data_IF_579223163205
#
_entry.id   IF_579223163205
#
_cell.length_a   1.000
_cell.length_b   1.000
_cell.length_c   1.000
_cell.angle_alpha   90.00
_cell.angle_beta   90.00
_cell.angle_gamma   90.00
#
_symmetry.space_group_name_H-M   'P 1'
#
loop_
_entity.id
_entity.type
_entity.pdbx_description
1 polymer ?
#
# COMPACT_ATOMS: atom_id res chain seq x y z
N UNK A 1 -15.16 8.42 2.11
CA UNK A 1 -16.27 9.43 2.16
C UNK A 1 -16.26 9.90 1.26
N UNK A 2 -17.41 9.67 0.64
CA UNK A 2 -17.39 9.72 -1.00
C UNK A 2 -18.55 10.95 -0.95
N UNK A 3 -19.40 11.55 0.00
CA UNK A 3 -21.09 11.98 0.07
C UNK A 3 -21.18 12.18 1.30
N UNK A 4 -22.13 13.31 1.54
CA UNK A 4 -22.79 13.03 2.86
C UNK A 4 -23.36 11.62 3.67
N UNK A 5 -23.70 11.10 3.21
CA UNK A 5 -24.46 9.97 3.95
C UNK A 5 -23.49 8.63 3.91
N UNK A 6 -22.46 8.76 3.68
CA UNK A 6 -21.08 7.97 3.92
C UNK A 6 -20.62 8.70 4.97
N UNK A 7 -20.62 9.99 5.04
CA UNK A 7 -19.79 10.84 5.86
C UNK A 7 -20.33 10.68 7.48
N UNK A 8 -21.89 10.98 7.57
CA UNK A 8 -22.94 10.58 8.44
C UNK A 8 -22.68 8.92 9.05
N UNK A 9 -22.94 8.24 8.38
CA UNK A 9 -21.96 6.56 8.96
C UNK A 9 -20.86 6.84 9.40
N UNK A 10 -19.75 7.18 8.87
CA UNK A 10 -18.75 7.73 9.44
C UNK A 10 -18.67 7.98 10.75
N UNK A 11 -19.97 9.25 11.40
CA UNK A 11 -20.01 9.64 12.24
C UNK A 11 -20.58 8.85 13.53
N UNK A 12 -21.26 8.38 12.87
CA UNK A 12 -21.67 6.90 14.18
C UNK A 12 -20.93 6.30 14.26
N UNK A 13 -19.87 5.72 13.17
CA UNK A 13 -18.70 4.85 13.71
C UNK A 13 -17.74 5.62 15.14
N UNK A 14 -17.30 6.66 14.55
CA UNK A 14 -16.65 7.30 15.46
C UNK A 14 -17.35 7.42 16.86
N UNK A 15 -18.56 7.84 16.78
CA UNK A 15 -19.28 7.94 18.37
C UNK A 15 -19.80 6.75 18.95
N UNK A 16 -19.47 5.65 18.07
CA UNK A 16 -19.61 4.62 18.74
C UNK A 16 -18.98 4.00 19.66
N UNK A 17 -17.56 4.49 19.40
CA UNK A 17 -16.77 4.28 20.79
C UNK A 17 -15.98 5.50 21.29
N UNK A 18 -15.97 6.04 22.52
CA UNK A 18 -15.65 7.44 22.77
C UNK A 18 -13.85 7.66 22.81
N UNK A 19 -13.38 6.08 22.52
CA UNK A 19 -11.22 6.48 22.58
C UNK A 19 -11.30 6.44 21.07
N UNK A 20 -12.43 6.52 19.99
CA UNK A 20 -12.05 7.10 18.91
C UNK A 20 -11.45 8.21 18.76
N UNK A 21 -10.98 9.00 19.66
CA UNK A 21 -10.35 10.72 19.80
C UNK A 21 -10.14 11.28 18.73
N UNK A 22 -9.06 10.75 17.61
CA UNK A 22 -8.20 11.05 16.66
C UNK A 22 -8.45 10.72 15.35
N UNK A 23 -9.19 11.47 14.50
CA UNK A 23 -9.58 11.07 12.89
C UNK A 23 -8.63 11.66 11.70
N UNK A 24 -8.09 10.84 11.00
CA UNK A 24 -7.30 11.16 9.78
C UNK A 24 -8.31 10.92 8.82
N UNK A 25 -8.41 11.49 7.62
CA UNK A 25 -9.65 11.49 6.58
C UNK A 25 -8.82 12.06 5.57
N UNK A 26 -9.08 10.99 4.53
CA UNK A 26 -8.64 11.21 2.57
C UNK A 26 -9.77 11.96 2.29
N UNK A 27 -9.04 12.99 0.99
CA UNK A 27 -9.98 13.21 0.15
C UNK A 27 -11.26 12.32 -0.10
N UNK A 28 -12.54 13.17 -0.37
CA UNK A 28 -13.47 12.54 -1.28
C UNK A 28 -13.58 11.23 -2.90
N UNK A 29 -13.90 10.05 -2.17
CA UNK A 29 -13.92 8.92 -3.39
C UNK A 29 -14.91 9.31 -3.87
N UNK A 30 -14.97 8.39 -5.23
CA UNK A 30 -15.94 8.21 -6.17
C UNK A 30 -17.33 7.53 -5.85
N UNK A 31 -18.32 8.30 -5.65
CA UNK A 31 -19.84 8.10 -5.40
C UNK A 31 -20.39 6.85 -5.99
N UNK A 32 -19.59 6.72 -7.17
CA UNK A 32 -20.58 5.86 -8.48
C UNK A 32 -19.07 5.18 -9.25
N UNK A 33 -19.82 4.46 -10.18
CA UNK A 33 -18.24 3.80 -10.91
C UNK A 33 -17.98 4.91 -11.77
N UNK A 34 -18.55 5.75 -12.66
CA UNK A 34 -17.98 6.68 -13.72
C UNK A 34 -17.82 8.09 -13.08
N UNK A 35 -17.64 8.24 -11.71
CA UNK A 35 -17.02 9.73 -11.07
C UNK A 35 -15.90 9.63 -11.09
N UNK A 36 -15.98 10.53 -10.61
CA UNK A 36 -14.14 11.51 -10.24
C UNK A 36 -14.04 10.95 -9.13
N UNK A 37 -12.58 11.14 -8.38
CA UNK A 37 -12.20 11.54 -7.44
C UNK A 37 -11.90 13.12 -7.27
N UNK A 38 -11.69 13.47 -6.08
CA UNK A 38 -12.09 14.83 -5.84
C UNK A 38 -10.13 15.05 -5.88
N UNK A 39 -9.13 13.99 -5.78
CA UNK A 39 -7.45 14.25 -6.30
C UNK A 39 -7.53 14.43 -7.57
N UNK A 40 -8.30 13.76 -8.62
CA UNK A 40 -8.37 13.74 -10.18
C UNK A 40 -9.05 14.90 -10.65
N UNK A 41 -9.90 15.63 -9.77
CA UNK A 41 -10.28 16.82 -10.20
C UNK A 41 -9.13 17.65 -10.09
N UNK A 42 -8.45 17.84 -8.86
CA UNK A 42 -7.60 18.66 -8.57
C UNK A 42 -6.34 18.95 -9.24
N UNK A 43 -5.98 17.65 -9.60
CA UNK A 43 -5.03 17.59 -10.57
C UNK A 43 -5.10 18.21 -12.07
N UNK A 44 -6.60 18.28 -12.29
CA UNK A 44 -7.15 19.04 -13.49
C UNK A 44 -6.90 20.29 -13.50
N UNK A 45 -7.11 20.78 -12.04
CA UNK A 45 -6.97 22.24 -11.74
C UNK A 45 -5.81 22.42 -11.83
N UNK A 46 -4.57 22.02 -11.22
CA UNK A 46 -3.35 22.35 -11.41
C UNK A 46 -2.75 22.46 -13.08
N UNK A 47 -3.27 21.76 -13.66
CA UNK A 47 -2.85 21.20 -15.13
C UNK A 47 -3.87 22.50 -15.91
N UNK A 48 -4.93 23.61 -15.42
CA UNK A 48 -5.31 24.31 -16.23
C UNK A 48 -4.66 25.69 -15.69
N UNK A 49 -4.24 25.52 -14.04
CA UNK A 49 -3.78 26.60 -13.61
C UNK A 49 -2.02 27.10 -14.46
N UNK A 50 -1.45 25.66 -14.26
CA UNK A 50 -0.20 25.84 -15.18
C UNK A 50 -0.29 26.41 -16.50
N UNK A 51 -1.44 26.12 -17.04
CA UNK A 51 -1.54 26.67 -18.99
C UNK A 51 -2.33 28.06 -19.09
N UNK A 52 -3.44 28.67 -18.00
CA UNK A 52 -3.83 29.95 -18.17
C UNK A 52 -4.14 30.35 -17.18
N UNK A 53 -3.33 30.16 -16.29
CA UNK A 53 -2.61 31.23 -14.79
C UNK A 53 -3.70 31.61 -14.05
N UNK A 54 -4.82 30.49 -14.15
CA UNK A 54 -6.28 30.35 -13.31
C UNK A 54 -6.68 29.11 -13.08
N UNK A 55 -7.36 28.65 -12.38
CA UNK A 55 -8.32 27.51 -12.39
C UNK A 55 -9.88 27.34 -11.96
N UNK A 56 -10.58 28.90 -11.94
CA UNK A 56 -11.57 28.45 -11.73
C UNK A 56 -12.66 27.79 -11.93
N UNK A 57 -12.51 27.48 -13.23
CA UNK A 57 -13.06 26.87 -14.85
C UNK A 57 -12.96 25.33 -13.74
N UNK A 58 -12.15 24.85 -13.75
CA UNK A 58 -11.71 22.78 -13.00
C UNK A 58 -12.03 23.01 -11.99
N UNK A 59 -12.14 24.12 -10.92
CA UNK A 59 -11.84 24.03 -9.16
C UNK A 59 -13.59 24.30 -9.27
N UNK A 60 -14.27 24.85 -10.44
CA UNK A 60 -16.11 24.74 -10.43
C UNK A 60 -16.57 23.54 -9.51
N UNK A 61 -16.33 22.28 -10.15
CA UNK A 61 -16.79 20.96 -10.05
C UNK A 61 -16.27 20.42 -8.74
N UNK A 62 -14.91 20.84 -8.45
CA UNK A 62 -14.79 20.64 -6.47
C UNK A 62 -15.67 21.65 -5.88
N UNK A 63 -15.53 22.72 -5.96
CA UNK A 63 -16.64 23.38 -5.35
C UNK A 63 -17.81 22.77 -4.83
N UNK A 64 -18.46 22.48 -6.27
CA UNK A 64 -19.70 22.32 -6.37
C UNK A 64 -19.91 20.82 -5.13
N UNK A 65 -19.34 19.77 -5.55
CA UNK A 65 -18.77 18.74 -4.80
C UNK A 65 -18.65 18.69 -3.07
N UNK A 66 -17.88 19.57 -2.41
CA UNK A 66 -18.11 19.84 -1.29
C UNK A 66 -18.96 21.07 -0.35
N UNK A 67 -20.00 21.80 -1.53
CA UNK A 67 -21.09 22.75 -1.35
C UNK A 67 -22.27 21.63 -1.38
N UNK A 68 -22.49 21.00 -2.03
CA UNK A 68 -23.20 19.75 -1.95
C UNK A 68 -23.37 18.67 -0.41
N UNK A 69 -21.88 18.37 -0.17
CA UNK A 69 -21.50 17.69 1.17
C UNK A 69 -21.85 18.82 2.13
N UNK A 70 -21.17 19.87 2.59
CA UNK A 70 -21.29 20.74 3.36
C UNK A 70 -23.01 21.16 3.55
N UNK A 71 -23.82 21.41 2.28
CA UNK A 71 -25.30 21.34 2.77
C UNK A 71 -26.19 20.31 2.74
N UNK A 72 -25.73 19.57 2.66
CA UNK A 72 -26.37 18.09 3.11
C UNK A 72 -25.90 17.40 4.71
N UNK A 73 -24.96 18.54 5.28
CA UNK A 73 -24.30 17.85 6.83
C UNK A 73 -25.03 19.04 7.21
N UNK A 74 -25.74 20.25 6.75
CA UNK A 74 -25.96 21.10 7.71
C UNK A 74 -24.68 21.70 8.39
N UNK A 75 -24.22 22.02 7.26
CA UNK A 75 -22.64 22.57 8.31
C UNK A 75 -22.63 24.59 8.54
N UNK A 76 -22.53 24.85 9.19
CA UNK A 76 -23.07 25.97 9.83
C UNK A 76 -22.40 27.41 9.70
N UNK A 77 -20.90 27.00 9.36
CA UNK A 77 -19.90 27.93 8.80
C UNK A 77 -19.95 28.14 7.42
N UNK A 78 -19.42 29.42 6.97
CA UNK A 78 -19.36 29.60 5.62
C UNK A 78 -18.44 29.12 4.61
N UNK A 79 -18.82 27.81 4.66
CA UNK A 79 -18.04 27.05 3.63
C UNK A 79 -17.33 27.54 2.48
N UNK A 80 -18.20 28.54 1.68
CA UNK A 80 -18.34 28.90 0.19
C UNK A 80 -16.71 29.79 0.70
N UNK A 81 -16.59 30.26 2.24
CA UNK A 81 -15.45 31.60 1.96
C UNK A 81 -14.10 30.52 2.66
N UNK A 82 -14.40 29.44 2.94
CA UNK A 82 -13.32 28.28 2.91
C UNK A 82 -12.78 28.02 1.91
N UNK A 83 -13.93 27.42 0.44
CA UNK A 83 -13.17 27.18 -0.84
C UNK A 83 -12.95 28.65 -1.37
N UNK A 84 -13.06 29.50 -1.22
CA UNK A 84 -12.74 30.88 -1.94
C UNK A 84 -11.41 30.76 -1.60
N UNK A 85 -11.02 30.68 -0.63
CA UNK A 85 -9.12 30.99 0.51
C UNK A 85 -8.64 29.68 -0.06
N UNK A 86 -9.47 28.70 -0.28
CA UNK A 86 -8.60 27.42 -0.61
C UNK A 86 -8.22 27.91 -2.19
N UNK A 87 -8.68 28.34 -3.17
CA UNK A 87 -8.47 28.72 -4.53
C UNK A 87 -7.49 29.83 -4.62
N UNK A 88 -7.68 30.57 -3.54
CA UNK A 88 -7.10 32.07 -4.20
C UNK A 88 -5.55 31.43 -3.42
N UNK A 89 -5.71 30.36 -2.57
CA UNK A 89 -3.85 29.84 -2.45
C UNK A 89 -3.46 28.83 -3.44
N UNK A 90 -4.18 28.19 -3.71
CA UNK A 90 -3.62 27.36 -5.11
C UNK A 90 -2.93 27.95 -6.60
N UNK A 91 -3.77 29.22 -6.81
CA UNK A 91 -3.49 30.20 -7.70
C UNK A 91 -2.09 31.01 -7.66
N UNK A 92 -2.21 31.05 -6.10
CA UNK A 92 -0.59 31.83 -5.18
C UNK A 92 0.42 30.56 -5.68
N UNK A 93 0.07 29.61 -4.56
CA UNK A 93 1.29 28.74 -4.57
C UNK A 93 1.93 28.30 -5.95
N UNK A 94 0.83 27.73 -6.98
CA UNK A 94 1.01 27.26 -8.05
C UNK A 94 1.70 25.73 -7.78
N UNK A 95 1.87 25.18 -7.00
CA UNK A 95 2.53 23.96 -6.85
C UNK A 95 1.32 22.90 -7.02
N UNK A 96 1.76 21.35 -7.37
CA UNK A 96 0.97 20.12 -7.83
C UNK A 96 0.64 20.02 -6.56
N UNK A 97 1.72 20.04 -5.28
CA UNK A 97 1.56 18.82 -4.19
C UNK A 97 0.49 19.64 -3.34
N UNK A 98 0.65 20.97 -3.27
CA UNK A 98 -0.40 21.69 -2.29
C UNK A 98 -1.64 21.95 -2.87
N UNK A 99 -1.98 22.08 -4.43
CA UNK A 99 -3.02 21.80 -5.17
C UNK A 99 -3.85 20.21 -4.87
N UNK A 100 -3.28 19.11 -4.63
CA UNK A 100 -3.87 18.14 -4.69
C UNK A 100 -4.38 17.57 -3.04
N UNK A 101 -3.49 18.05 -2.55
CA UNK A 101 -3.56 18.21 -1.04
C UNK A 101 -4.64 18.57 -0.42
N UNK A 102 -5.55 19.83 -1.38
CA UNK A 102 -6.71 20.56 -0.85
C UNK A 102 -7.65 19.55 -0.76
N UNK A 103 -8.19 18.84 -1.10
CA UNK A 103 -9.22 17.49 -1.26
C UNK A 103 -8.77 16.66 0.32
N UNK A 104 -7.84 16.83 0.76
CA UNK A 104 -8.00 16.16 2.01
C UNK A 104 -8.03 17.18 3.37
N UNK A 105 -7.52 18.66 2.91
CA UNK A 105 -7.96 19.40 3.75
C UNK A 105 -9.17 20.08 4.01
N UNK A 106 -10.23 19.95 2.74
CA UNK A 106 -11.43 20.51 2.93
C UNK A 106 -12.08 19.68 3.72
N UNK A 107 -12.21 18.24 3.11
CA UNK A 107 -12.55 16.97 3.84
C UNK A 107 -12.33 16.88 5.54
N UNK A 108 -10.87 16.93 5.67
CA UNK A 108 -11.16 17.32 7.29
C UNK A 108 -11.54 18.15 8.03
N UNK A 109 -11.34 19.87 7.10
CA UNK A 109 -12.45 20.82 7.89
C UNK A 109 -13.74 20.91 7.93
N UNK A 110 -14.46 20.12 6.49
CA UNK A 110 -15.89 19.45 6.84
C UNK A 110 -15.93 18.82 8.21
N UNK A 111 -14.87 17.78 7.91
CA UNK A 111 -15.70 16.76 9.03
C UNK A 111 -15.25 17.32 10.58
N UNK A 112 -14.33 18.04 10.63
CA UNK A 112 -13.68 18.21 12.24
C UNK A 112 -15.26 19.01 12.99
N UNK A 113 -15.81 20.25 11.67
CA UNK A 113 -16.61 21.07 12.13
C UNK A 113 -17.91 19.88 12.11
N UNK A 114 -18.76 18.92 11.77
CA UNK A 114 -19.31 18.08 11.92
C UNK A 114 -19.64 17.33 12.80
N UNK A 115 -18.16 17.10 13.49
CA UNK A 115 -17.87 16.03 14.38
C UNK A 115 -18.05 16.61 15.85
N UNK A 116 -17.71 17.94 15.82
CA UNK A 116 -17.67 19.25 16.50
C UNK A 116 -16.07 19.06 17.29
N UNK A 117 -14.75 18.57 16.43
CA UNK A 117 -13.94 18.23 16.81
C UNK A 117 -12.92 19.57 16.53
N UNK A 118 -11.71 19.04 17.33
CA UNK A 118 -10.93 20.01 16.48
C UNK A 118 -9.98 19.93 15.25
N UNK A 119 -10.32 21.03 14.20
CA UNK A 119 -9.10 20.85 13.18
C UNK A 119 -7.39 20.88 13.42
N UNK A 120 -7.06 20.46 13.09
CA UNK A 120 -5.25 20.11 13.04
C UNK A 120 -4.84 19.88 11.67
N UNK A 121 -4.30 21.51 10.91
CA UNK A 121 -3.95 21.40 9.93
C UNK A 121 -2.62 20.44 9.68
N UNK A 122 -2.71 19.51 8.82
CA UNK A 122 -1.13 18.94 8.50
C UNK A 122 0.25 19.92 8.44
N UNK A 123 -0.18 20.61 7.74
CA UNK A 123 0.60 21.94 7.46
C UNK A 123 1.67 22.49 9.12
N UNK A 124 1.21 21.96 10.13
CA UNK A 124 1.56 22.95 11.56
C UNK A 124 2.32 21.07 12.52
N UNK A 125 1.62 20.07 11.83
CA UNK A 125 2.43 18.63 12.51
C UNK A 125 2.85 17.63 12.00
N UNK A 126 3.14 17.44 10.45
CA UNK A 126 3.88 16.88 9.62
C UNK A 126 4.66 16.94 9.19
N UNK A 127 6.09 17.00 9.03
CA UNK A 127 7.27 17.57 8.53
C UNK A 127 7.88 16.37 7.84
N UNK A 128 8.68 16.82 6.75
CA UNK A 128 9.43 16.46 5.95
C UNK A 128 10.77 16.77 5.86
N UNK A 129 12.11 16.20 5.71
CA UNK A 129 12.95 16.70 5.65
C UNK A 129 13.57 16.97 4.08
N UNK A 130 14.45 17.99 3.85
CA UNK A 130 14.99 18.33 2.66
C UNK A 130 14.96 17.38 1.51
N UNK A 131 15.12 15.90 1.67
CA UNK A 131 15.15 14.87 0.40
C UNK A 131 13.92 14.16 0.03
N UNK A 132 12.87 14.74 0.86
CA UNK A 132 11.21 14.78 1.01
C UNK A 132 11.15 13.31 1.84
N UNK A 133 12.07 12.30 2.35
CA UNK A 133 11.61 12.06 3.61
C UNK A 133 11.09 12.25 4.97
N UNK A 134 10.19 11.50 5.84
CA UNK A 134 9.59 11.96 6.88
C UNK A 134 10.23 12.48 7.95
N UNK A 135 10.35 13.78 8.53
CA UNK A 135 10.84 13.70 9.68
C UNK A 135 10.67 13.20 10.99
N UNK A 136 10.47 12.46 10.80
CA UNK A 136 9.56 11.21 12.00
C UNK A 136 9.87 12.27 13.71
N UNK A 137 10.45 12.49 13.88
CA UNK A 137 10.99 13.17 15.46
C UNK A 137 10.17 14.48 15.39
N UNK A 138 10.56 15.16 14.82
CA UNK A 138 10.29 16.69 14.76
C UNK A 138 8.05 16.41 14.76
N UNK A 139 7.84 15.47 13.97
CA UNK A 139 6.45 15.02 13.56
C UNK A 139 5.80 14.87 14.62
N UNK A 140 6.42 13.38 15.02
CA UNK A 140 5.61 12.62 16.30
C UNK A 140 5.65 13.94 17.45
N UNK A 141 6.75 14.57 17.67
CA UNK A 141 6.73 15.90 18.81
C UNK A 141 5.58 16.36 18.67
N UNK A 142 5.40 16.67 17.54
CA UNK A 142 4.12 18.24 17.19
C UNK A 142 2.62 17.14 17.46
N UNK A 143 2.79 16.28 16.72
CA UNK A 143 1.29 15.51 17.11
C UNK A 143 1.19 15.28 18.42
N UNK A 144 2.23 15.10 19.27
CA UNK A 144 1.50 15.08 20.72
C UNK A 144 1.44 16.10 21.51
N UNK A 145 2.37 17.06 21.03
CA UNK A 145 2.16 18.33 21.86
C UNK A 145 0.30 18.28 21.45
N UNK A 146 -0.11 18.56 20.40
CA UNK A 146 -1.48 18.70 20.13
C UNK A 146 -2.25 17.75 21.04
N UNK A 147 -1.97 16.51 20.76
CA UNK A 147 -2.65 15.31 21.28
C UNK A 147 -3.08 15.68 22.65
N UNK A 148 -1.85 16.29 23.98
CA UNK A 148 -1.77 16.57 24.97
C UNK A 148 -2.69 17.50 25.69
N UNK A 149 -2.97 18.78 24.38
CA UNK A 149 -4.12 19.59 24.86
C UNK A 149 -5.24 19.86 24.48
N UNK A 150 -5.49 19.29 23.18
CA UNK A 150 -6.71 18.68 22.29
C UNK A 150 -7.27 17.55 22.92
N UNK A 151 -8.45 17.26 23.16
CA UNK A 151 -9.25 16.17 23.84
C UNK A 151 -9.60 15.42 22.33
N UNK A 152 -9.89 16.22 21.47
CA UNK A 152 -10.86 14.97 19.76
C UNK A 152 -10.48 16.26 19.21
N UNK A 153 -9.63 14.94 18.09
CA UNK A 153 -9.08 16.02 16.49
C UNK A 153 -9.52 15.58 15.45
N UNK A 154 -9.46 16.67 14.14
CA UNK A 154 -9.60 15.59 12.53
C UNK A 154 -8.31 16.31 12.64
N UNK A 155 -7.36 15.21 11.43
CA UNK A 155 -6.00 15.47 10.98
C UNK A 155 -6.86 15.44 9.44
N UNK A 156 -6.48 16.35 8.00
CA UNK A 156 -6.06 16.15 7.13
C UNK A 156 -5.05 14.85 6.48
N UNK A 157 -5.33 13.59 5.73
CA UNK A 157 -4.22 12.64 5.39
C UNK A 157 -3.07 13.34 4.70
N UNK A 158 -2.30 12.32 4.01
CA UNK A 158 -1.56 12.76 2.62
C UNK A 158 -0.19 13.41 2.70
N UNK A 159 -0.65 14.99 3.88
CA UNK A 159 0.63 16.24 2.91
C UNK A 159 1.20 16.26 4.30
N UNK A 160 2.09 17.22 4.52
CA UNK A 160 3.02 18.17 5.56
C UNK A 160 3.61 19.21 4.67
N UNK A 161 4.74 19.65 5.12
CA UNK A 161 5.47 20.52 5.03
C UNK A 161 7.36 20.33 4.76
N UNK A 162 7.82 20.76 4.04
CA UNK A 162 9.35 20.76 4.42
C UNK A 162 9.75 21.99 5.32
N UNK A 163 11.16 22.04 5.19
CA UNK A 163 11.61 23.08 6.46
C UNK A 163 11.38 24.82 5.76
N UNK A 164 11.13 24.68 4.16
CA UNK A 164 11.26 26.15 3.88
C UNK A 164 9.45 26.40 3.47
N UNK A 165 8.68 25.33 4.30
CA UNK A 165 7.03 25.80 4.69
C UNK A 165 6.78 25.33 3.35
N UNK A 166 7.00 24.59 2.65
CA UNK A 166 6.14 24.36 0.88
C UNK A 166 5.90 22.95 1.17
N UNK A 167 4.41 22.92 1.12
CA UNK A 167 3.71 21.46 1.27
C UNK A 167 3.98 20.83 0.45
N UNK A 168 4.10 19.53 0.99
CA UNK A 168 4.89 18.31 0.98
C UNK A 168 4.07 17.15 0.82
N UNK A 169 3.70 15.37 -0.30
CA UNK A 169 2.97 14.98 -0.23
C UNK A 169 3.66 13.27 -0.07
N UNK A 170 3.07 12.39 0.56
CA UNK A 170 3.22 11.01 0.43
C UNK A 170 2.93 10.43 -0.86
N UNK A 171 3.81 9.68 -1.52
CA UNK A 171 3.96 9.60 -2.60
C UNK A 171 2.81 8.16 -2.69
N UNK A 172 2.41 7.14 -2.17
CA UNK A 172 1.60 6.38 -1.86
C UNK A 172 1.30 6.24 -0.73
N UNK A 173 -0.61 5.58 -0.62
CA UNK A 173 -1.15 5.63 1.17
C UNK A 173 -0.52 6.31 1.94
N UNK A 174 -1.17 7.97 1.17
CA UNK A 174 -0.84 8.91 2.06
C UNK A 174 -1.28 9.32 3.59
N UNK A 175 -2.80 8.43 3.18
CA UNK A 175 -3.43 9.18 4.25
C UNK A 175 -3.61 7.83 4.96
N UNK A 176 -3.40 6.67 5.01
CA UNK A 176 -3.07 5.60 6.00
C UNK A 176 -1.17 5.50 6.07
N UNK A 177 -0.61 5.87 5.97
CA UNK A 177 1.05 7.04 6.53
C UNK A 177 0.55 7.86 7.52
N UNK A 178 -0.38 8.82 7.15
CA UNK A 178 -0.94 9.82 7.89
C UNK A 178 -1.18 9.34 9.76
N UNK A 179 -2.30 8.35 9.37
CA UNK A 179 -2.64 7.64 10.55
C UNK A 179 -2.15 6.69 11.18
N UNK A 180 -1.10 6.12 10.64
CA UNK A 180 -0.10 5.83 11.42
C UNK A 180 0.71 6.71 12.31
N UNK A 181 1.53 7.82 11.34
CA UNK A 181 2.21 8.22 12.22
C UNK A 181 1.25 9.18 13.43
N UNK A 182 -0.10 9.97 13.47
CA UNK A 182 -0.94 9.75 14.42
C UNK A 182 -0.98 8.92 16.25
N UNK A 183 -1.04 8.00 14.95
CA UNK A 183 -1.60 6.85 16.11
C UNK A 183 -0.10 6.23 17.12
N UNK A 184 1.31 6.61 16.32
CA UNK A 184 2.03 6.33 16.43
C UNK A 184 2.35 7.30 17.73
N UNK A 185 2.03 9.08 17.61
CA UNK A 185 2.66 10.12 18.12
C UNK A 185 1.76 10.35 19.21
N UNK A 186 0.47 9.70 19.23
CA UNK A 186 -0.68 9.57 20.51
C UNK A 186 0.01 8.24 21.53
N UNK A 187 0.72 7.31 20.98
CA UNK A 187 0.99 6.46 21.81
C UNK A 187 -0.54 5.55 21.53
N UNK A 188 -1.40 5.45 20.67
CA UNK A 188 -2.36 4.80 20.69
C UNK A 188 -2.69 2.92 20.45
N UNK A 189 -3.53 2.46 21.42
CA UNK A 189 -3.80 0.89 21.83
C UNK A 189 -3.91 0.34 20.67
N UNK A 190 -4.98 1.02 19.34
CA UNK A 190 -4.63 0.36 18.26
C UNK A 190 -4.86 1.53 17.34
N UNK A 191 -4.69 1.17 16.11
CA UNK A 191 -4.86 1.81 14.61
C UNK A 191 -5.52 1.23 13.44
N UNK A 192 -7.17 2.20 13.49
CA UNK A 192 -8.42 1.40 13.12
C UNK A 192 -8.24 1.87 11.49
N UNK A 193 -8.06 1.39 10.66
CA UNK A 193 -8.36 1.84 9.19
C UNK A 193 -9.18 1.24 8.50
N UNK A 194 -10.39 2.45 8.44
CA UNK A 194 -11.72 2.20 7.79
C UNK A 194 -11.80 2.07 6.63
N UNK A 195 -12.12 1.70 5.41
CA UNK A 195 -11.86 0.75 4.14
C UNK A 195 -13.94 0.18 3.45
N UNK A 196 -13.24 0.45 2.33
CA UNK A 196 -14.83 -0.49 1.85
C UNK A 196 -14.54 -1.98 1.33
N UNK A 197 -13.29 -2.85 2.23
CA UNK A 197 -13.16 -4.14 2.06
C UNK A 197 -13.78 -4.63 3.10
N UNK A 198 -13.83 -5.61 3.27
CA UNK A 198 -14.30 -6.25 4.27
C UNK A 198 -12.99 -7.16 5.26
N UNK A 199 -11.59 -6.88 4.87
CA UNK A 199 -10.37 -6.73 5.56
C UNK A 199 -9.45 -7.67 4.66
N UNK A 200 -8.31 -8.09 5.07
CA UNK A 200 -7.59 -9.01 4.21
C UNK A 200 -8.16 -10.65 4.09
N UNK A 201 -7.92 -10.64 2.75
CA UNK A 201 -8.69 -11.66 1.98
C UNK A 201 -8.02 -12.89 1.71
N UNK A 202 -7.70 -14.13 2.51
CA UNK A 202 -6.74 -15.22 1.61
C UNK A 202 -6.15 -15.34 0.83
N UNK A 203 -6.88 -14.69 -0.54
CA UNK A 203 -6.41 -14.47 -1.78
C UNK A 203 -7.48 -13.48 -2.61
N UNK A 204 -7.18 -13.53 -3.63
CA UNK A 204 -7.66 -12.48 -4.70
C UNK A 204 -9.65 -12.54 -4.92
N UNK A 205 -10.04 -12.30 -4.40
CA UNK A 205 -11.38 -12.52 -5.09
C UNK A 205 -11.65 -12.28 -6.78
N UNK A 206 -11.01 -11.76 -7.35
CA UNK A 206 -11.43 -12.00 -8.64
C UNK A 206 -11.10 -13.31 -9.45
N UNK A 207 -9.92 -13.86 -8.50
CA UNK A 207 -10.05 -15.28 -9.02
C UNK A 207 -10.78 -16.59 -8.62
N UNK A 208 -10.58 -16.27 -7.05
CA UNK A 208 -11.76 -17.34 -5.94
C UNK A 208 -12.73 -16.21 -5.30
N UNK A 209 -14.19 -17.29 -6.07
CA UNK A 209 -15.34 -16.42 -5.58
C UNK A 209 -15.24 -16.08 -4.01
N UNK A 210 -15.51 -15.26 -3.25
CA UNK A 210 -15.67 -15.43 -1.64
C UNK A 210 -15.13 -16.20 -0.65
N UNK A 211 -13.70 -15.83 -1.23
CA UNK A 211 -12.20 -16.16 -0.16
C UNK A 211 -12.44 -15.78 0.88
N UNK A 212 -11.79 -16.46 2.45
CA UNK A 212 -12.18 -16.35 3.50
C UNK A 212 -11.05 -15.22 3.88
N UNK A 213 -11.79 -14.43 5.28
CA UNK A 213 -11.51 -13.68 5.28
C UNK A 213 -10.52 -14.11 6.43
N UNK A 214 -9.29 -13.24 6.94
CA UNK A 214 -8.33 -13.24 7.33
C UNK A 214 -8.09 -12.95 8.83
N UNK A 215 -8.33 -13.22 9.21
CA UNK A 215 -9.00 -12.71 10.68
C UNK A 215 -7.79 -11.61 11.73
N UNK A 216 -6.45 -12.59 11.73
CA UNK A 216 -5.66 -12.15 12.16
C UNK A 216 -4.05 -12.56 10.97
N UNK A 217 -3.51 -11.57 11.48
CA UNK A 217 -1.91 -11.42 10.76
C UNK A 217 -1.10 -10.71 11.31
N UNK A 218 0.28 -11.27 11.25
CA UNK A 218 1.33 -10.82 11.56
C UNK A 218 1.96 -9.60 10.57
N UNK A 219 2.83 -8.69 11.02
CA UNK A 219 3.09 -7.55 10.26
C UNK A 219 4.37 -8.17 9.17
N UNK A 220 4.87 -9.27 9.84
CA UNK A 220 5.31 -10.28 8.51
C UNK A 220 4.86 -10.73 7.45
N UNK A 221 3.88 -11.60 7.96
CA UNK A 221 3.16 -12.05 6.80
C UNK A 221 2.39 -10.83 5.90
N UNK A 222 1.59 -9.74 6.71
CA UNK A 222 1.01 -8.68 5.98
C UNK A 222 2.17 -8.40 4.76
N UNK A 223 3.50 -7.69 4.91
CA UNK A 223 4.63 -7.42 4.08
C UNK A 223 4.68 -8.32 2.84
N UNK A 224 4.87 -9.76 3.28
CA UNK A 224 4.60 -10.78 2.21
C UNK A 224 3.71 -10.52 1.08
N UNK A 225 2.18 -10.80 1.79
CA UNK A 225 0.83 -10.55 1.23
C UNK A 225 0.87 -9.51 0.05
N UNK A 226 1.33 -8.25 0.87
CA UNK A 226 1.37 -6.84 0.31
C UNK A 226 2.24 -6.84 -0.79
N UNK A 227 3.46 -7.03 -0.70
CA UNK A 227 4.35 -7.39 -2.12
C UNK A 227 3.98 -8.08 -2.89
N UNK A 228 3.46 -9.11 -2.71
CA UNK A 228 2.73 -9.90 -3.65
C UNK A 228 1.39 -9.35 -4.36
N UNK A 229 1.12 -8.51 -4.20
CA UNK A 229 -0.23 -7.45 -4.31
C UNK A 229 -1.36 -7.63 -4.05
N UNK A 230 -1.83 -8.44 -2.55
CA UNK A 230 -2.55 -8.44 -1.58
C UNK A 230 -3.07 -6.85 -1.25
N UNK A 231 -3.39 -6.08 -1.83
CA UNK A 231 -3.71 -4.53 -2.17
C UNK A 231 -4.46 -4.15 -0.72
N UNK A 232 -4.68 -4.33 0.16
CA UNK A 232 -5.86 -3.61 1.30
C UNK A 232 -4.90 -2.64 1.90
N UNK A 233 -3.73 -2.80 2.00
CA UNK A 233 -2.85 -1.65 2.63
C UNK A 233 -1.39 -1.93 2.10
N UNK A 234 -0.98 -0.63 1.78
CA UNK A 234 0.62 -0.32 1.16
C UNK A 234 1.44 -0.48 2.73
N UNK A 235 2.60 -1.82 2.51
CA UNK A 235 3.55 -2.13 3.72
C UNK A 235 4.27 -0.85 4.12
N UNK A 236 4.34 0.33 3.48
CA UNK A 236 5.67 0.80 4.34
C UNK A 236 4.15 1.70 4.41
N UNK A 237 3.67 2.16 4.35
CA UNK A 237 2.44 3.16 4.71
C UNK A 237 2.20 2.77 6.60
N UNK A 238 2.25 1.57 7.02
CA UNK A 238 2.39 0.89 8.51
C UNK A 238 3.81 0.83 9.09
N UNK A 239 4.89 1.59 8.86
CA UNK A 239 6.10 1.43 8.99
C UNK A 239 5.59 2.00 10.55
N UNK A 240 5.19 3.42 10.84
CA UNK A 240 5.22 4.37 11.99
C UNK A 240 4.58 2.99 12.98
N UNK A 241 3.61 2.92 12.89
CA UNK A 241 2.85 1.89 13.84
C UNK A 241 3.45 0.19 14.30
N UNK A 242 3.75 -0.33 13.14
CA UNK A 242 5.22 -1.29 13.07
C UNK A 242 6.15 -1.40 14.13
N UNK A 243 6.55 0.21 14.19
CA UNK A 243 7.99 0.48 15.12
C UNK A 243 7.54 0.48 16.28
N UNK A 244 6.64 1.15 16.75
CA UNK A 244 5.65 1.41 17.69
C UNK A 244 4.80 0.03 18.36
N UNK A 245 5.03 -1.01 17.49
CA UNK A 245 3.99 -2.19 17.61
C UNK A 245 2.92 -2.28 18.47
N UNK A 246 2.17 -1.14 17.93
CA UNK A 246 0.73 -0.80 17.62
C UNK A 246 -0.19 -1.89 16.69
N UNK A 247 -1.08 -2.35 17.50
CA UNK A 247 -2.07 -3.36 16.32
C UNK A 247 -2.56 -2.58 15.34
N UNK A 248 -2.63 -3.49 14.15
CA UNK A 248 -3.49 -2.37 13.70
C UNK A 248 -5.18 -3.20 13.63
N UNK A 249 -6.13 -2.65 13.29
CA UNK A 249 -7.84 -3.45 12.79
C UNK A 249 -8.00 -2.55 11.33
N UNK A 250 -8.29 -3.90 10.36
CA UNK A 250 -8.58 -3.33 9.29
C UNK A 250 -10.25 -3.58 9.32
N UNK A 251 -11.22 -2.70 8.96
CA UNK A 251 -12.49 -2.81 9.35
C UNK A 251 -13.37 -2.11 8.10
N UNK A 252 -14.59 -2.90 8.01
CA UNK A 252 -15.56 -2.30 6.96
C UNK A 252 -16.17 -1.14 7.35
N UNK A 253 -16.30 0.39 6.55
CA UNK A 253 -16.99 1.45 6.72
C UNK A 253 -18.90 0.89 6.77
N UNK A 254 -19.02 0.27 5.51
CA UNK A 254 -20.72 -0.37 5.26
C UNK A 254 -20.68 -1.63 6.04
N UNK A 255 -20.34 -2.14 6.76
CA UNK A 255 -20.21 -3.27 7.85
C UNK A 255 -19.15 -2.92 9.05
N UNK A 256 -19.82 -1.83 9.73
CA UNK A 256 -18.78 -1.75 10.99
C UNK A 256 -19.23 -2.65 12.03
N UNK A 257 -20.07 -3.56 12.09
CA UNK A 257 -19.85 -4.82 12.91
C UNK A 257 -18.80 -5.88 12.70
N UNK A 258 -19.02 -5.96 11.61
CA UNK A 258 -17.93 -7.31 11.62
C UNK A 258 -16.74 -6.92 12.14
N UNK A 259 -15.85 -8.09 12.40
CA UNK A 259 -14.39 -7.82 13.15
C UNK A 259 -13.44 -7.42 12.38
N UNK A 260 -13.38 -7.62 11.11
CA UNK A 260 -12.42 -7.38 10.00
C UNK A 260 -11.43 -8.06 10.10
N UNK A 261 -10.01 -7.69 10.18
CA UNK A 261 -8.71 -7.99 9.79
C UNK A 261 -7.85 -7.50 11.14
N UNK A 262 -7.21 -8.73 11.83
CA UNK A 262 -6.17 -7.52 12.96
C UNK A 262 -5.22 -7.99 12.34
N UNK A 263 -4.16 -6.43 12.85
CA UNK A 263 -2.36 -7.04 12.49
C UNK A 263 -1.60 -6.34 13.40
N UNK A 264 -0.92 -7.23 13.97
CA UNK A 264 -0.12 -7.24 14.95
C UNK A 264 1.43 -8.01 14.96
N UNK A 265 1.77 -7.16 16.36
CA UNK A 265 3.40 -7.49 15.89
C UNK A 265 3.64 -9.04 16.34
N UNK A 266 4.74 -9.72 15.38
CA UNK A 266 4.98 -11.04 15.55
C UNK A 266 5.43 -11.48 16.71
N UNK A 267 5.62 -10.59 17.86
CA UNK A 267 5.98 -11.71 18.75
C UNK A 267 4.76 -11.73 19.73
N UNK A 268 3.42 -10.96 19.20
CA UNK A 268 2.43 -10.96 19.73
C UNK A 268 1.18 -11.83 19.07
N UNK A 269 1.55 -12.33 18.00
CA UNK A 269 0.52 -13.12 16.96
C UNK A 269 0.59 -14.79 17.99
N UNK A 270 -0.38 -15.19 17.97
CA UNK A 270 -0.83 -16.29 17.97
C UNK A 270 -2.14 -16.95 16.70
N UNK A 271 -1.03 -18.43 16.39
CA UNK A 271 -1.63 -18.56 15.01
C UNK A 271 -3.01 -18.96 15.58
N UNK A 272 -3.74 -19.74 14.52
CA UNK A 272 -5.15 -19.62 14.76
C UNK A 272 -4.90 -21.89 14.82
N UNK A 273 -3.93 -21.74 14.08
CA UNK A 273 -3.55 -23.43 14.17
C UNK A 273 -3.67 -23.38 12.30
N UNK A 274 -4.29 -22.70 11.22
CA UNK A 274 -4.02 -22.53 9.84
C UNK A 274 -2.27 -22.99 9.80
N UNK A 275 -2.06 -23.80 8.88
CA UNK A 275 -0.78 -23.42 8.37
C UNK A 275 -0.32 -22.60 7.21
N UNK A 276 -1.35 -22.01 6.41
CA UNK A 276 -1.35 -20.44 5.42
C UNK A 276 -2.72 -19.96 6.04
N UNK A 277 -1.65 -18.80 5.85
CA UNK A 277 -2.98 -17.41 6.14
C UNK A 277 -3.51 -16.91 4.87
N UNK A 278 -2.23 -16.85 3.74
CA UNK A 278 -3.36 -16.39 2.60
C UNK A 278 -2.46 -16.72 1.32
N UNK A 279 -2.66 -15.94 -0.09
CA UNK A 279 -1.81 -16.67 -0.98
C UNK A 279 -2.06 -15.32 -1.84
N UNK A 280 -0.99 -14.50 -2.50
CA UNK A 280 -1.37 -13.66 -3.02
C UNK A 280 0.11 -14.35 -4.47
N UNK A 281 -0.40 -13.28 -5.49
CA UNK A 281 0.30 -13.77 -7.01
C UNK A 281 0.45 -12.20 -7.51
N UNK A 282 1.51 -12.13 -8.64
CA UNK A 282 1.92 -11.15 -9.57
C UNK A 282 2.45 -11.37 -11.21
N UNK A 283 1.75 -11.18 -11.95
CA UNK A 283 2.12 -11.67 -13.49
C UNK A 283 3.11 -10.49 -13.73
N UNK A 284 3.75 -11.08 -14.93
CA UNK A 284 4.49 -10.06 -15.97
C UNK A 284 6.28 -9.92 -15.18
N UNK A 285 6.99 -11.05 -15.09
CA UNK A 285 7.85 -11.40 -14.49
C UNK A 285 9.05 -11.56 -15.96
N UNK A 286 10.08 -11.70 -15.92
CA UNK A 286 11.02 -11.88 -16.89
C UNK A 286 12.06 -12.83 -15.61
N UNK A 287 12.44 -13.98 -16.71
CA UNK A 287 14.02 -14.41 -16.15
C UNK A 287 15.05 -14.38 -16.74
N UNK A 288 15.93 -13.79 -16.48
CA UNK A 288 17.30 -13.84 -17.05
C UNK A 288 17.95 -15.43 -16.46
N UNK A 289 17.82 -16.67 -16.92
CA UNK A 289 18.80 -17.48 -16.58
C UNK A 289 20.75 -17.52 -17.54
N UNK A 290 21.02 -17.38 -16.53
CA UNK A 290 22.80 -17.75 -17.00
C UNK A 290 23.53 -19.07 -16.27
N UNK A 291 23.64 -19.39 -17.16
CA UNK A 291 24.95 -21.03 -16.78
C UNK A 291 26.20 -20.53 -16.82
N UNK A 292 27.18 -20.70 -16.17
CA UNK A 292 28.94 -21.09 -16.17
C UNK A 292 29.06 -21.79 -16.22
N UNK A 293 30.16 -22.65 -16.47
CA UNK A 293 30.78 -23.76 -15.39
C UNK A 293 31.91 -23.33 -14.54
N UNK A 294 31.76 -23.80 -13.55
CA UNK A 294 32.37 -23.57 -12.33
C UNK A 294 31.93 -22.40 -11.74
N UNK A 295 30.85 -21.78 -11.92
CA UNK A 295 30.50 -20.63 -10.99
C UNK A 295 30.43 -20.59 -9.51
N UNK A 296 30.70 -21.52 -9.05
CA UNK A 296 30.28 -22.03 -7.51
C UNK A 296 32.13 -21.26 -7.19
N UNK A 297 33.30 -21.46 -8.00
CA UNK A 297 34.38 -21.47 -7.63
C UNK A 297 34.87 -20.13 -7.77
N UNK A 298 34.17 -19.29 -8.56
CA UNK A 298 34.51 -17.73 -8.91
C UNK A 298 33.72 -16.46 -7.76
N UNK A 299 34.67 -15.96 -7.48
CA UNK A 299 34.53 -14.89 -5.91
C UNK A 299 34.05 -13.92 -6.52
N UNK A 300 32.68 -13.86 -6.11
CA UNK A 300 32.14 -12.25 -6.68
C UNK A 300 31.36 -12.66 -8.00
N UNK A 301 31.03 -13.97 -8.56
CA UNK A 301 30.07 -13.71 -9.75
C UNK A 301 28.79 -12.80 -9.57
N UNK A 302 28.19 -13.80 -8.61
CA UNK A 302 26.76 -12.99 -8.49
C UNK A 302 26.63 -11.57 -7.96
N UNK A 303 28.28 -10.56 -7.59
CA UNK A 303 27.93 -9.08 -7.17
C UNK A 303 28.28 -8.66 -8.95
N UNK A 304 29.26 -9.19 -9.59
CA UNK A 304 29.03 -8.72 -10.68
C UNK A 304 27.80 -8.91 -11.62
N UNK A 305 27.07 -9.65 -11.72
CA UNK A 305 25.85 -10.03 -12.34
C UNK A 305 25.33 -8.67 -11.75
N UNK A 306 24.91 -8.43 -10.65
CA UNK A 306 23.86 -7.53 -9.66
C UNK A 306 24.81 -5.95 -9.49
N UNK A 307 25.60 -6.10 -10.15
CA UNK A 307 26.41 -4.40 -10.72
C UNK A 307 26.05 -4.17 -11.80
N UNK A 308 25.73 -5.00 -12.84
CA UNK A 308 25.06 -4.90 -13.90
C UNK A 308 24.04 -3.93 -13.71
N UNK A 309 22.80 -5.21 -12.97
CA UNK A 309 21.52 -4.55 -13.26
C UNK A 309 21.61 -3.22 -12.49
N UNK A 310 21.80 -3.37 -11.32
CA UNK A 310 22.07 -1.96 -10.81
C UNK A 310 22.23 -0.64 -11.71
N UNK A 311 22.87 -0.93 -12.61
CA UNK A 311 23.90 0.31 -12.94
C UNK A 311 22.46 0.64 -14.46
N UNK A 312 21.43 0.04 -14.40
CA UNK A 312 20.24 0.28 -14.82
C UNK A 312 19.29 0.61 -14.37
N UNK A 313 19.82 1.15 -13.03
CA UNK A 313 18.33 1.38 -11.84
C UNK A 313 17.25 -0.06 -11.85
N UNK A 314 17.22 -0.77 -12.01
CA UNK A 314 16.32 -2.10 -11.68
C UNK A 314 16.63 -2.79 -10.72
N UNK A 315 15.87 -3.10 -10.15
CA UNK A 315 15.44 -4.14 -8.81
C UNK A 315 15.30 -5.37 -9.08
N UNK A 316 15.54 -6.54 -8.44
CA UNK A 316 15.48 -7.91 -8.53
C UNK A 316 15.08 -8.49 -7.89
N UNK A 317 14.01 -9.19 -7.95
CA UNK A 317 12.85 -10.23 -6.72
C UNK A 317 13.53 -10.85 -5.77
N UNK A 318 14.25 -12.07 -6.72
CA UNK A 318 14.18 -13.22 -6.52
C UNK A 318 15.64 -13.80 -7.53
N UNK A 319 16.43 -14.40 -6.72
CA UNK A 319 17.61 -14.73 -7.21
C UNK A 319 18.32 -16.49 -7.14
N UNK A 320 17.20 -17.04 -7.47
CA UNK A 320 17.72 -18.76 -7.39
C UNK A 320 18.91 -19.18 -7.89
N UNK A 321 19.87 -19.77 -7.23
CA UNK A 321 21.02 -20.32 -7.37
C UNK A 321 21.33 -21.76 -6.84
N UNK A 322 22.04 -21.81 -8.34
CA UNK A 322 22.53 -23.37 -8.23
C UNK A 322 24.44 -23.65 -8.20
N UNK A 323 24.54 -24.53 -8.60
CA UNK A 323 26.03 -25.03 -8.75
C UNK A 323 26.53 -23.98 -9.40
N UNK A 324 26.01 -24.01 -11.10
CA UNK A 324 26.68 -24.20 -12.15
C UNK A 324 25.78 -22.71 -12.63
N UNK A 325 24.35 -22.51 -12.02
CA UNK A 325 23.47 -21.66 -12.63
C UNK A 325 22.77 -20.53 -11.70
N UNK A 326 22.61 -19.44 -12.49
CA UNK A 326 21.72 -18.56 -11.74
C UNK A 326 20.65 -18.09 -12.17
N UNK A 327 19.86 -17.30 -11.68
CA UNK A 327 18.03 -16.99 -12.28
C UNK A 327 18.31 -15.82 -11.69
N UNK A 328 18.02 -14.70 -12.37
CA UNK A 328 17.39 -13.12 -12.07
C UNK A 328 15.66 -13.24 -12.24
N UNK A 329 15.24 -12.84 -11.40
CA UNK A 329 13.95 -12.74 -11.27
C UNK A 329 13.42 -11.05 -11.88
N UNK A 330 12.65 -10.81 -12.31
CA UNK A 330 12.81 -9.26 -12.50
C UNK A 330 11.74 -8.76 -13.01
N UNK A 331 10.58 -8.04 -12.17
CA UNK A 331 9.23 -7.21 -12.61
C UNK A 331 9.70 -6.29 -14.01
N UNK A 332 8.31 -6.66 -14.83
CA UNK A 332 8.31 -6.13 -15.86
C UNK A 332 8.52 -4.56 -16.44
N UNK A 333 7.65 -4.10 -15.11
CA UNK A 333 7.10 -2.78 -15.08
C UNK A 333 8.28 -1.75 -15.86
N UNK A 334 9.55 -2.14 -14.98
CA UNK A 334 10.68 -1.15 -15.70
C UNK A 334 11.48 -1.43 -16.42
N UNK A 335 11.38 -2.67 -16.47
CA UNK A 335 12.18 -3.43 -17.94
C UNK A 335 11.90 -3.21 -19.19
N UNK A 336 12.55 -1.86 -19.68
CA UNK A 336 12.43 -1.93 -21.68
C UNK A 336 12.60 -2.36 -22.04
N UNK A 337 12.82 -3.26 -23.54
CA UNK A 337 13.62 -3.72 -24.48
C UNK A 337 14.99 -3.33 -24.56
N UNK A 338 15.32 -2.02 -24.18
CA UNK A 338 16.80 -1.71 -24.67
C UNK A 338 17.13 -2.07 -23.09
N UNK A 339 16.75 -1.32 -22.31
CA UNK A 339 17.27 -1.77 -21.00
C UNK A 339 17.69 -3.82 -20.60
N UNK A 340 16.55 -4.62 -20.85
CA UNK A 340 16.70 -5.37 -21.20
C UNK A 340 18.31 -6.26 -22.08
N UNK A 341 18.76 -5.53 -23.09
CA UNK A 341 19.52 -5.99 -24.32
C UNK A 341 20.76 -5.03 -23.67
N UNK A 342 20.93 -3.74 -22.51
CA UNK A 342 21.88 -3.53 -22.38
C UNK A 342 22.84 -4.41 -20.79
N UNK A 343 21.49 -4.80 -20.12
CA UNK A 343 21.74 -5.85 -19.40
C UNK A 343 22.45 -7.67 -19.53
N UNK A 344 21.77 -7.82 -20.94
CA UNK A 344 22.71 -9.23 -21.13
C UNK A 344 24.13 -8.79 -21.77
N UNK A 345 24.26 -7.74 -22.34
CA UNK A 345 26.03 -7.38 -23.09
C UNK A 345 26.53 -6.92 -22.04
N UNK A 346 25.80 -6.36 -20.71
CA UNK A 346 26.91 -5.99 -19.74
C UNK A 346 27.17 -7.61 -19.06
N UNK A 347 26.27 -8.62 -18.85
CA UNK A 347 26.06 -9.77 -17.83
C UNK A 347 26.96 -10.39 -18.95
N UNK A 348 27.28 -10.78 -20.40
CA UNK A 348 28.09 -11.24 -20.97
C UNK A 348 29.72 -10.87 -21.07
N UNK A 349 29.58 -9.39 -21.13
CA UNK A 349 31.32 -8.49 -20.75
C UNK A 349 31.89 -9.13 -19.30
N UNK A 350 30.61 -8.93 -18.40
CA UNK A 350 31.51 -9.13 -17.00
C UNK A 350 31.82 -10.42 -16.85
N UNK A 351 30.84 -11.61 -16.95
CA UNK A 351 31.42 -12.67 -16.22
C UNK A 351 31.29 -13.87 -17.49
N UNK A 352 31.31 -13.55 -18.60
CA UNK A 352 31.72 -14.61 -19.25
C UNK A 352 31.31 -15.78 -19.53
N UNK A 353 29.57 -15.48 -19.31
CA UNK A 353 28.38 -16.95 -19.16
C UNK A 353 28.53 -18.04 -20.18
N UNK A 354 28.60 -19.12 -20.13
CA UNK A 354 28.46 -20.28 -21.19
C UNK A 354 27.25 -20.25 -22.14
N UNK A 355 26.31 -19.85 -20.72
CA UNK A 355 24.60 -19.99 -21.56
C UNK A 355 23.80 -18.96 -20.69
N UNK A 356 23.13 -18.15 -21.52
CA UNK A 356 22.18 -16.81 -21.01
C UNK A 356 21.08 -17.29 -21.71
N UNK A 357 19.83 -17.31 -21.47
CA UNK A 357 18.63 -17.63 -21.43
C UNK A 357 17.49 -16.75 -21.16
N UNK A 358 16.65 -15.87 -22.06
CA UNK A 358 15.38 -15.08 -21.01
C UNK A 358 14.29 -15.55 -21.05
N UNK A 359 13.23 -15.90 -20.30
CA UNK A 359 12.21 -16.37 -20.20
C UNK A 359 11.00 -15.21 -19.74
N UNK A 360 10.12 -14.88 -20.65
CA UNK A 360 9.26 -13.97 -20.53
C UNK A 360 7.78 -14.92 -19.98
N UNK A 361 7.05 -13.40 -19.48
CA UNK A 361 5.42 -14.14 -18.91
C UNK A 361 5.61 -15.48 -17.82
N UNK A 362 6.44 -14.89 -17.12
CA UNK A 362 6.44 -15.53 -15.61
C UNK A 362 5.30 -15.15 -14.52
N UNK A 363 4.81 -15.92 -13.94
CA UNK A 363 3.79 -15.08 -12.95
C UNK A 363 4.51 -15.91 -11.57
N UNK A 364 4.58 -15.05 -9.89
CA UNK A 364 4.91 -15.53 -8.93
C UNK A 364 3.43 -15.53 -8.42
N UNK A 365 3.75 -16.53 -7.52
CA UNK A 365 2.67 -16.87 -6.54
C UNK A 365 2.97 -17.15 -5.14
N UNK A 366 3.19 -16.23 -3.79
CA UNK A 366 4.06 -16.67 -2.80
C UNK A 366 2.60 -17.52 -2.18
N UNK A 367 2.36 -18.72 -1.24
CA UNK A 367 1.85 -19.06 -0.22
C UNK A 367 2.38 -18.81 1.10
N UNK A 368 1.46 -17.85 2.12
CA UNK A 368 2.30 -16.88 3.19
C UNK A 368 1.29 -18.03 4.26
N UNK A 369 2.21 -17.94 5.36
CA UNK A 369 2.03 -18.33 6.52
C UNK A 369 2.88 -18.48 7.72
N UNK A 370 2.75 -18.45 8.69
CA UNK A 370 3.87 -18.56 9.72
C UNK A 370 3.65 -19.88 10.71
N UNK A 371 2.53 -20.86 10.24
CA UNK A 371 1.82 -22.63 10.55
C UNK A 371 2.80 -23.54 9.35
N UNK A 372 3.51 -22.62 8.45
CA UNK A 372 4.30 -23.29 7.21
C UNK A 372 5.77 -23.94 8.28
N UNK A 373 6.02 -23.23 9.07
CA UNK A 373 7.74 -23.27 10.08
C UNK A 373 7.84 -24.33 11.11
N UNK A 374 5.97 -24.64 11.13
CA UNK A 374 5.58 -26.26 12.52
C UNK A 374 5.09 -27.12 11.72
N UNK A 375 4.88 -27.11 10.62
CA UNK A 375 3.81 -27.83 9.53
C UNK A 375 4.43 -28.93 8.92
N UNK A 376 4.66 -30.27 9.18
CA UNK A 376 5.56 -30.96 8.45
C UNK A 376 4.36 -31.39 7.29
N UNK A 377 4.89 -31.21 6.07
CA UNK A 377 4.52 -31.42 4.50
C UNK A 377 3.55 -30.49 3.71
N UNK A 378 3.77 -29.65 4.51
CA UNK A 378 2.82 -28.02 3.71
C UNK A 378 3.17 -27.83 2.44
N UNK A 379 5.21 -28.41 1.78
CA UNK A 379 5.37 -27.88 0.82
C UNK A 379 4.88 -29.57 -0.10
N UNK A 380 4.46 -30.34 0.18
CA UNK A 380 4.31 -31.67 -0.31
C UNK A 380 2.86 -31.54 -0.96
N UNK A 381 1.91 -30.85 -0.05
CA UNK A 381 0.23 -30.77 -0.49
C UNK A 381 0.22 -29.31 -1.37
N UNK A 382 1.19 -28.30 -1.43
CA UNK A 382 1.09 -27.31 -2.24
C UNK A 382 1.57 -27.83 -3.45
N UNK A 383 2.53 -28.31 -3.75
CA UNK A 383 3.06 -28.76 -5.09
C UNK A 383 2.11 -29.83 -5.60
N UNK A 384 1.72 -30.94 -4.65
CA UNK A 384 0.41 -31.92 -5.12
C UNK A 384 -0.54 -31.07 -5.99
N UNK A 385 -0.98 -30.17 -5.13
CA UNK A 385 -2.25 -29.16 -5.36
C UNK A 385 -1.77 -28.77 -6.67
N UNK A 386 -0.50 -27.98 -7.01
CA UNK A 386 0.08 -27.15 -8.40
C UNK A 386 -0.29 -28.31 -9.40
N UNK A 387 0.33 -29.92 -9.22
CA UNK A 387 0.89 -30.63 -9.99
C UNK A 387 -0.95 -31.69 -10.39
N UNK A 388 -1.92 -31.35 -9.46
CA UNK A 388 -3.02 -31.74 -9.69
C UNK A 388 -3.90 -31.34 -10.86
N UNK A 389 -3.65 -30.12 -10.81
CA UNK A 389 -4.10 -28.66 -11.75
C UNK A 389 -3.53 -28.91 -13.22
N UNK A 390 -2.23 -29.80 -13.54
CA UNK A 390 -1.61 -30.03 -14.65
C UNK A 390 -1.08 -28.74 -14.97
N UNK A 391 0.12 -28.64 -13.83
CA UNK A 391 0.46 -26.73 -13.65
C UNK A 391 2.47 -27.06 -13.32
N UNK A 392 2.75 -27.32 -14.62
CA UNK A 392 4.26 -26.91 -14.80
C UNK A 392 4.92 -25.42 -13.73
N UNK A 393 5.72 -26.38 -12.62
CA UNK A 393 6.29 -25.12 -12.08
C UNK A 393 7.79 -24.42 -12.94
N UNK A 394 8.15 -23.48 -12.42
CA UNK A 394 9.32 -22.88 -13.25
C UNK A 394 10.38 -22.59 -12.31
N UNK A 395 9.95 -21.74 -11.18
CA UNK A 395 10.70 -21.47 -10.46
C UNK A 395 10.28 -22.01 -9.22
N UNK A 396 11.28 -22.19 -8.19
CA UNK A 396 10.58 -22.53 -6.32
C UNK A 396 11.57 -21.70 -5.60
N UNK A 397 11.05 -20.84 -4.95
CA UNK A 397 12.20 -20.10 -3.68
C UNK A 397 11.54 -20.37 -2.65
N UNK A 398 12.22 -20.74 -1.51
CA UNK A 398 11.76 -20.33 0.18
C UNK A 398 12.90 -19.76 0.70
N UNK A 399 12.47 -18.71 1.11
CA UNK A 399 13.51 -18.10 2.67
C UNK A 399 13.82 -18.84 3.54
N UNK A 400 14.85 -18.93 4.73
CA UNK A 400 15.10 -19.62 5.70
C UNK A 400 14.03 -19.16 7.15
N UNK A 401 12.82 -18.13 6.67
CA UNK A 401 12.39 -17.81 7.70
C UNK A 401 11.00 -18.72 7.46
N UNK A 402 11.11 -19.43 6.54
CA UNK A 402 9.77 -20.64 6.33
C UNK A 402 8.61 -20.31 6.45
N UNK A 403 8.55 -18.44 6.00
CA UNK A 403 6.88 -17.53 6.02
C UNK A 403 6.25 -17.72 4.86
N UNK A 404 7.24 -18.25 3.83
CA UNK A 404 6.21 -18.04 2.45
C UNK A 404 7.12 -19.32 1.57
N UNK A 405 6.51 -19.63 0.91
CA UNK A 405 6.76 -20.62 -0.64
C UNK A 405 6.50 -19.45 -1.81
N UNK A 406 7.26 -19.44 -2.35
CA UNK A 406 7.29 -18.74 -3.75
C UNK A 406 7.60 -19.49 -5.10
N UNK A 407 6.15 -19.86 -5.69
CA UNK A 407 6.36 -20.50 -7.06
C UNK A 407 5.89 -19.53 -8.37
N UNK A 408 7.40 -19.84 -9.37
CA UNK A 408 7.35 -19.39 -10.25
C UNK A 408 6.61 -20.24 -11.93
N UNK A 409 5.03 -19.74 -12.06
CA UNK A 409 4.64 -20.28 -13.53
C UNK A 409 4.35 -19.35 -14.61
N UNK A 410 3.55 -20.16 -15.23
CA UNK A 410 3.71 -18.98 -16.87
C UNK A 410 2.48 -18.03 -16.41
N UNK A 411 2.12 -17.12 -16.33
CA UNK A 411 1.38 -16.24 -16.52
C UNK A 411 0.14 -16.63 -17.41
N UNK A 412 -0.38 -17.50 -17.91
CA UNK A 412 -1.69 -18.39 -18.51
C UNK A 412 -2.04 -19.25 -17.10
N UNK A 413 -0.96 -20.18 -16.65
CA UNK A 413 -1.75 -20.63 -15.45
C UNK A 413 -1.89 -19.94 -13.76
N UNK A 414 -2.16 -18.74 -13.92
CA UNK A 414 -1.61 -17.56 -12.97
C UNK A 414 -2.68 -18.40 -12.14
N UNK A 415 -4.45 -17.97 -12.50
CA UNK A 415 -5.67 -18.01 -11.48
C UNK A 415 -6.07 -19.34 -11.58
N UNK A 416 -5.79 -20.31 -12.58
CA UNK A 416 -5.83 -21.88 -11.88
C UNK A 416 -4.65 -22.26 -10.73
N UNK A 417 -3.63 -21.94 -11.05
CA UNK A 417 -2.50 -22.41 -10.07
C UNK A 417 -3.18 -21.62 -8.43
N UNK A 418 -3.23 -20.00 -8.32
CA UNK A 418 -3.54 -20.13 -7.58
C UNK A 418 -5.14 -20.38 -6.34
N UNK A 419 -6.12 -21.07 -7.84
CA UNK A 419 -7.05 -21.44 -7.33
C UNK A 419 -6.96 -22.77 -6.62
N UNK A 420 -5.98 -23.48 -7.56
CA UNK A 420 -5.64 -25.33 -6.92
C UNK A 420 -5.05 -24.85 -5.73
N UNK A 421 -4.26 -23.95 -5.16
CA UNK A 421 -3.28 -23.82 -3.70
C UNK A 421 -4.68 -23.37 -2.80
N UNK A 422 -5.31 -22.36 -3.12
CA UNK A 422 -6.68 -21.97 -2.03
C UNK A 422 -7.54 -23.14 -1.69
N UNK A 423 -7.44 -24.02 -2.82
CA UNK A 423 -8.88 -24.84 -2.31
C UNK A 423 -7.99 -25.91 -1.48
N UNK A 424 -6.76 -26.10 -2.09
CA UNK A 424 -6.02 -27.30 -1.17
C UNK A 424 -6.01 -27.12 0.05
N UNK A 425 -5.89 -25.74 0.67
CA UNK A 425 -5.51 -24.94 2.16
C UNK A 425 -7.07 -24.56 2.61
N UNK A 426 -7.80 -24.14 1.94
CA UNK A 426 -9.01 -23.42 2.57
C UNK A 426 -10.33 -24.07 2.12
N UNK A 427 -10.39 -24.93 0.71
CA UNK A 427 -11.63 -25.82 0.53
C UNK A 427 -11.28 -26.84 1.44
N UNK A 428 -12.92 -26.45 1.92
CA UNK A 428 -13.65 -28.13 3.06
C UNK A 428 -13.89 -28.71 2.06
#
# INVERSE_FOLDING_TARGET
MADADIIKSVKNIIESDGDRRFVVVSAPGKRYSGDKKITDMLFVCHKELINSGNCTKSFSAVRARFKDIADRLEIKSDFNAVLDETLCRIEKEKSEQFTVSRGEYLCARLVAEYLEFEFIDAEKVVFFNDDGTLNGEKTYKAVASVANVVRRAVFPGFYGVDDNGKVRTFSRGGSDISGAIVARAVNASVYENWTDVPGFLACDPHIVESPKIIEALSYKELRELSYMGAGVLHSESIFPVRKANIPIQIKNTFRPQDKGTTIVPTSRYLPDGSTVTGIAGKKNFTVIFIEKSLMNAEIGFVRKILSVIESENISVEHIPTGIDTVSLIIENEHLTELKLNRILEGIKCEVEPDFIRVIENIALIATVGHGMSSSVGTSARLFNAIANADINIKMIDQGSSELNIVVGVKNEDYERCISAIYYEFFGN
#
